data_IF_738198129637
#
_entry.id   IF_738198129637
#
_cell.length_a   1.000
_cell.length_b   1.000
_cell.length_c   1.000
_cell.angle_alpha   90.00
_cell.angle_beta   90.00
_cell.angle_gamma   90.00
#
_symmetry.space_group_name_H-M   'P 1'
#
loop_
_entity.id
_entity.type
_entity.pdbx_description
1 polymer ?
#
# COMPACT_ATOMS: atom_id res chain seq x y z
N UNK A 1 18.77 -63.89 -9.65
CA UNK A 1 17.83 -63.33 -10.25
C UNK A 1 17.79 -61.69 -10.17
N UNK A 2 18.77 -61.36 -9.60
CA UNK A 2 18.76 -59.81 -9.03
C UNK A 2 19.40 -59.04 -10.16
N UNK A 3 20.44 -59.71 -11.26
CA UNK A 3 21.31 -58.78 -11.83
C UNK A 3 20.47 -58.01 -12.97
N UNK A 4 19.25 -58.16 -13.56
CA UNK A 4 18.28 -57.36 -14.84
C UNK A 4 17.49 -56.43 -13.80
N UNK A 5 16.81 -56.68 -12.94
CA UNK A 5 17.02 -55.40 -12.05
C UNK A 5 17.73 -53.98 -11.80
N UNK A 6 18.78 -54.50 -11.28
CA UNK A 6 19.67 -53.27 -10.96
C UNK A 6 20.38 -52.87 -12.40
N UNK A 7 20.40 -53.45 -13.60
CA UNK A 7 20.78 -52.82 -15.00
C UNK A 7 19.81 -51.94 -15.48
N UNK A 8 18.38 -52.22 -14.92
CA UNK A 8 17.11 -51.43 -15.19
C UNK A 8 17.62 -49.78 -14.60
N UNK A 9 17.30 -50.42 -13.47
CA UNK A 9 17.53 -48.97 -12.49
C UNK A 9 18.60 -47.89 -12.74
N UNK A 10 19.66 -48.69 -12.92
CA UNK A 10 21.03 -48.30 -13.73
C UNK A 10 20.94 -47.04 -14.54
N UNK A 11 20.40 -47.28 -15.61
CA UNK A 11 20.05 -46.99 -17.09
C UNK A 11 18.62 -45.53 -16.73
N UNK A 12 17.41 -45.97 -15.91
CA UNK A 12 16.88 -45.11 -15.66
C UNK A 12 16.92 -43.94 -14.81
N UNK A 13 18.37 -44.19 -13.96
CA UNK A 13 19.24 -43.16 -12.91
C UNK A 13 20.12 -42.15 -13.40
N UNK A 14 20.85 -43.12 -15.13
CA UNK A 14 21.31 -42.34 -16.00
C UNK A 14 20.77 -41.68 -17.04
N UNK A 15 18.97 -42.28 -17.47
CA UNK A 15 18.22 -41.12 -18.26
C UNK A 15 17.85 -40.09 -17.56
N UNK A 16 17.65 -40.23 -16.75
CA UNK A 16 16.97 -39.12 -15.36
C UNK A 16 17.87 -38.28 -15.34
N UNK A 17 19.21 -37.98 -15.07
CA UNK A 17 19.91 -37.36 -14.50
C UNK A 17 20.55 -36.22 -15.52
N UNK A 18 20.44 -37.41 -17.51
CA UNK A 18 20.51 -36.32 -18.46
C UNK A 18 19.46 -35.34 -19.04
N UNK A 19 18.27 -36.34 -18.56
CA UNK A 19 17.14 -35.35 -19.24
C UNK A 19 17.03 -34.66 -18.48
N UNK A 20 17.06 -34.19 -17.21
CA UNK A 20 16.43 -33.39 -16.34
C UNK A 20 17.37 -31.88 -16.52
N UNK A 21 18.67 -32.02 -16.11
CA UNK A 21 19.58 -30.84 -16.84
C UNK A 21 19.06 -30.56 -18.17
N UNK A 22 18.94 -31.58 -19.15
CA UNK A 22 18.26 -31.06 -20.63
C UNK A 22 17.14 -30.28 -20.37
N UNK A 23 16.26 -30.36 -19.73
CA UNK A 23 14.71 -30.13 -19.73
C UNK A 23 14.77 -28.88 -19.25
N UNK A 24 15.40 -28.94 -17.54
CA UNK A 24 15.66 -27.34 -17.31
C UNK A 24 16.52 -26.31 -18.47
N UNK A 25 17.39 -26.94 -19.04
CA UNK A 25 18.24 -25.66 -20.02
C UNK A 25 16.89 -24.78 -20.68
N UNK A 26 16.36 -26.18 -21.34
CA UNK A 26 15.89 -25.48 -22.36
C UNK A 26 14.66 -24.69 -21.70
N UNK A 27 14.13 -25.07 -20.78
CA UNK A 27 13.21 -24.23 -20.35
C UNK A 27 13.60 -22.71 -19.79
N UNK A 28 14.90 -23.11 -19.32
CA UNK A 28 15.28 -21.35 -19.25
C UNK A 28 15.46 -20.74 -20.45
N UNK A 29 15.84 -21.51 -21.42
CA UNK A 29 16.33 -21.05 -23.29
C UNK A 29 15.11 -20.30 -23.69
N UNK A 30 13.77 -21.21 -23.17
CA UNK A 30 12.16 -20.65 -23.89
C UNK A 30 11.52 -19.76 -22.90
N UNK A 31 12.20 -19.24 -21.96
CA UNK A 31 11.84 -18.04 -21.23
C UNK A 31 12.09 -17.22 -22.39
N UNK A 32 10.19 -16.92 -22.55
CA UNK A 32 10.38 -15.06 -22.86
C UNK A 32 10.56 -14.24 -22.30
N UNK A 33 11.56 -13.21 -22.72
CA UNK A 33 12.22 -12.27 -21.58
C UNK A 33 11.04 -11.35 -21.46
N UNK A 34 10.99 -10.98 -19.90
CA UNK A 34 9.45 -10.13 -19.86
C UNK A 34 9.92 -8.97 -20.73
N UNK A 35 8.66 -8.17 -20.90
CA UNK A 35 8.98 -7.15 -21.67
C UNK A 35 8.79 -6.02 -20.49
N UNK A 36 10.32 -5.63 -20.96
CA UNK A 36 10.36 -4.32 -19.76
C UNK A 36 9.73 -2.85 -20.22
N UNK A 37 8.89 -3.05 -19.33
CA UNK A 37 8.65 -1.73 -19.53
C UNK A 37 9.04 -0.34 -18.92
N UNK A 38 9.40 0.26 -20.49
CA UNK A 38 10.40 0.90 -20.40
C UNK A 38 9.82 2.63 -20.16
N UNK A 39 8.66 2.63 -20.27
CA UNK A 39 7.96 3.90 -19.14
C UNK A 39 6.83 3.35 -19.39
N UNK A 40 6.12 4.00 -17.90
CA UNK A 40 4.69 3.75 -17.44
C UNK A 40 4.01 4.48 -18.48
N UNK A 41 2.60 4.50 -18.99
CA UNK A 41 1.73 4.80 -19.78
C UNK A 41 1.59 6.50 -19.06
N UNK A 42 1.31 7.40 -19.69
CA UNK A 42 1.32 8.73 -19.22
C UNK A 42 -0.08 8.38 -18.42
N UNK A 43 -1.06 8.24 -18.58
CA UNK A 43 -1.80 7.74 -17.43
C UNK A 43 -1.58 7.80 -16.10
N UNK A 44 -0.97 6.97 -16.15
CA UNK A 44 -0.02 5.72 -14.74
C UNK A 44 0.98 7.37 -14.29
N UNK A 45 1.24 8.18 -15.27
CA UNK A 45 2.79 9.34 -14.49
C UNK A 45 1.45 10.36 -13.85
N UNK A 46 0.39 10.00 -13.14
CA UNK A 46 0.33 11.25 -12.53
C UNK A 46 1.26 12.17 -12.40
N UNK A 47 1.01 13.47 -12.87
CA UNK A 47 2.07 14.60 -12.46
C UNK A 47 2.23 14.68 -11.07
N UNK A 48 3.38 14.58 -10.15
CA UNK A 48 3.65 15.00 -8.32
C UNK A 48 2.41 16.09 -8.80
N UNK A 49 1.47 15.97 -7.92
CA UNK A 49 0.63 17.12 -7.33
C UNK A 49 1.43 18.22 -6.36
N UNK A 50 1.51 18.98 -6.51
CA UNK A 50 2.39 19.87 -5.27
C UNK A 50 1.33 20.15 -4.50
N UNK A 51 1.63 19.61 -3.25
CA UNK A 51 0.58 19.72 -2.58
C UNK A 51 1.75 20.57 -1.33
N UNK A 52 2.00 21.79 -1.30
CA UNK A 52 2.89 22.66 -0.61
C UNK A 52 2.37 23.69 0.30
N UNK A 53 1.03 24.21 0.19
CA UNK A 53 0.61 24.81 1.54
C UNK A 53 0.36 23.87 2.53
N UNK A 54 1.35 23.97 3.76
CA UNK A 54 0.07 23.35 5.08
C UNK A 54 -0.35 24.24 5.79
N UNK A 55 -2.18 23.20 5.65
CA UNK A 55 -3.00 24.42 6.37
C UNK A 55 -3.01 24.39 8.18
N UNK A 56 -2.69 23.19 8.37
CA UNK A 56 -2.31 23.02 9.66
C UNK A 56 -1.60 21.49 10.02
N UNK A 57 -1.20 21.32 11.20
CA UNK A 57 -0.14 20.27 11.70
C UNK A 57 -0.72 19.62 13.45
N UNK A 58 -1.06 18.89 13.17
CA UNK A 58 -1.60 18.29 14.62
C UNK A 58 -1.07 16.66 15.26
N UNK A 59 -0.37 16.56 16.60
CA UNK A 59 -0.11 15.42 16.74
C UNK A 59 -0.75 14.61 17.49
N UNK A 60 -2.15 15.09 18.12
CA UNK A 60 -3.14 14.93 18.97
C UNK A 60 -4.44 14.04 18.13
N UNK A 61 -4.25 13.66 16.89
CA UNK A 61 -5.53 13.78 16.02
C UNK A 61 -5.39 11.93 16.67
N UNK A 62 -4.61 11.24 16.60
CA UNK A 62 -4.45 9.69 17.14
C UNK A 62 -3.69 9.34 18.32
N UNK A 63 -5.03 8.56 19.42
CA UNK A 63 -4.95 8.44 20.45
C UNK A 63 -3.66 7.22 21.14
N UNK A 64 -4.15 6.29 19.99
CA UNK A 64 -3.15 5.01 20.51
C UNK A 64 -1.77 4.89 19.61
N UNK A 65 -1.10 6.00 18.19
CA UNK A 65 -0.39 5.96 17.66
C UNK A 65 0.21 7.21 17.62
N UNK A 66 1.25 7.48 18.01
CA UNK A 66 2.32 8.46 18.33
C UNK A 66 2.88 9.08 16.25
N UNK A 67 1.29 9.68 15.70
CA UNK A 67 1.57 10.19 14.95
C UNK A 67 1.30 11.51 14.79
N UNK A 68 1.97 11.95 14.22
CA UNK A 68 1.76 13.60 13.58
C UNK A 68 0.92 13.44 12.12
N UNK A 69 0.03 14.25 11.98
CA UNK A 69 -0.83 14.51 11.01
C UNK A 69 -0.51 16.24 10.00
N UNK A 70 -0.36 16.30 9.07
CA UNK A 70 -0.28 17.39 8.29
C UNK A 70 -1.40 17.18 7.03
N UNK A 71 -2.17 18.45 7.32
CA UNK A 71 -3.09 19.08 6.31
C UNK A 71 -2.25 19.75 5.12
N UNK A 72 -2.08 19.06 4.35
CA UNK A 72 -1.72 19.57 2.94
C UNK A 72 -2.98 20.44 1.76
N UNK A 73 -2.52 21.51 1.33
CA UNK A 73 -3.29 21.93 0.22
C UNK A 73 -2.70 22.37 -1.00
N UNK A 74 -3.37 21.75 -2.36
CA UNK A 74 -2.92 22.03 -3.63
C UNK A 74 -2.53 23.38 -3.79
N UNK A 75 -1.42 23.79 -4.38
CA UNK A 75 -0.89 24.85 -4.79
C UNK A 75 -1.36 25.39 -5.94
N UNK A 76 -2.41 24.69 -7.01
CA UNK A 76 -3.18 25.38 -8.20
C UNK A 76 -4.59 25.09 -8.15
N UNK A 77 -4.64 26.12 -7.29
CA UNK A 77 -6.22 26.50 -7.26
C UNK A 77 -7.21 25.60 -7.33
N UNK A 78 -7.05 24.13 -7.17
CA UNK A 78 -8.97 23.57 -7.26
C UNK A 78 -9.67 22.96 -5.96
N UNK A 79 -8.94 23.43 -4.78
CA UNK A 79 -9.35 23.42 -3.31
C UNK A 79 -9.16 21.84 -2.89
N UNK A 80 -8.11 21.16 -3.52
CA UNK A 80 -7.96 19.64 -3.17
C UNK A 80 -6.84 19.92 -1.82
N UNK A 81 -7.40 19.07 -0.75
CA UNK A 81 -6.83 18.42 0.12
C UNK A 81 -5.86 16.98 0.13
N UNK A 82 -4.54 17.11 0.62
CA UNK A 82 -4.21 15.77 1.34
C UNK A 82 -3.49 15.73 2.65
N UNK A 83 -3.41 14.64 2.73
CA UNK A 83 -2.97 14.12 4.54
C UNK A 83 -1.24 13.39 4.70
N UNK A 84 -0.42 14.63 4.77
CA UNK A 84 0.58 13.48 5.07
C UNK A 84 1.28 13.21 6.29
N UNK A 85 1.82 12.51 6.88
CA UNK A 85 2.31 11.37 7.83
C UNK A 85 3.96 11.72 8.62
N UNK A 86 3.93 12.21 9.72
CA UNK A 86 5.12 11.82 10.46
C UNK A 86 4.95 11.08 11.42
N UNK A 87 5.67 9.93 11.54
CA UNK A 87 5.70 8.88 13.06
C UNK A 87 7.03 9.22 13.61
N UNK A 88 6.88 8.62 15.08
CA UNK A 88 8.18 8.64 15.77
C UNK A 88 9.08 7.20 14.91
N UNK A 89 10.51 7.30 15.20
CA UNK A 89 11.42 6.43 14.87
C UNK A 89 11.37 4.65 14.62
N UNK A 90 11.02 4.99 15.42
CA UNK A 90 10.17 3.41 16.59
C UNK A 90 8.85 2.96 16.37
N UNK A 91 8.52 3.59 16.02
CA UNK A 91 6.73 3.45 14.87
C UNK A 91 7.13 2.65 14.09
N UNK A 92 7.31 1.22 14.10
CA UNK A 92 7.27 -0.12 13.12
C UNK A 92 5.71 -0.77 13.07
N UNK A 93 5.38 -0.24 12.06
CA UNK A 93 3.89 -1.39 11.71
C UNK A 93 4.11 -1.42 10.34
N UNK A 94 4.31 -2.82 9.70
CA UNK A 94 4.45 -3.01 8.53
C UNK A 94 2.49 -3.23 7.92
N UNK A 95 2.75 -2.86 6.70
CA UNK A 95 1.51 -3.11 6.15
C UNK A 95 0.55 -2.02 6.58
N UNK A 96 0.31 -1.05 7.13
CA UNK A 96 -0.67 0.05 7.28
C UNK A 96 -0.98 0.34 6.33
N UNK A 97 -2.89 0.55 6.11
CA UNK A 97 -3.29 1.11 4.87
C UNK A 97 -4.07 2.50 5.82
N UNK A 98 -3.88 3.49 5.26
CA UNK A 98 -4.59 4.70 5.46
C UNK A 98 -6.23 4.60 4.78
N UNK A 99 -7.11 4.90 5.46
CA UNK A 99 -8.91 5.15 4.60
C UNK A 99 -8.75 6.47 5.09
N UNK A 100 -9.85 7.08 4.67
CA UNK A 100 -10.77 8.26 5.05
C UNK A 100 -12.79 7.60 5.18
N UNK A 101 -13.15 7.90 6.15
CA UNK A 101 -14.24 8.09 6.46
C UNK A 101 -15.35 9.44 6.79
N UNK A 102 -15.82 9.75 6.09
CA UNK A 102 -16.71 10.95 5.84
C UNK A 102 -17.66 11.27 7.08
N UNK A 103 -17.38 12.44 8.02
CA UNK A 103 -18.84 12.10 9.22
C UNK A 103 -17.97 11.81 10.45
N UNK A 104 -18.80 12.22 11.20
CA UNK A 104 -18.15 11.27 12.96
C UNK A 104 -18.61 10.06 13.01
N UNK A 105 -18.22 9.04 12.71
CA UNK A 105 -18.67 7.45 12.92
C UNK A 105 -17.74 7.27 14.24
N UNK A 106 -18.34 6.52 14.68
CA UNK A 106 -18.18 5.26 15.92
C UNK A 106 -17.70 4.05 15.20
N UNK A 107 -15.95 4.31 14.38
CA UNK A 107 -15.69 3.19 14.48
C UNK A 107 -15.22 2.34 15.65
N UNK A 108 -15.29 1.05 15.28
CA UNK A 108 -14.99 -0.16 16.61
C UNK A 108 -14.22 -0.88 16.01
N UNK A 109 -14.32 -2.15 15.28
CA UNK A 109 -13.94 -3.12 14.55
C UNK A 109 -13.85 -3.72 13.52
N UNK A 110 -15.55 -2.69 12.85
CA UNK A 110 -14.96 -3.27 11.57
C UNK A 110 -14.90 -1.62 10.37
N UNK A 111 -14.48 -2.13 9.09
CA UNK A 111 -14.05 -0.86 8.71
C UNK A 111 -15.94 -0.33 8.04
N UNK A 112 -16.27 0.63 7.96
CA UNK A 112 -17.35 1.19 7.38
C UNK A 112 -17.96 0.85 6.03
N UNK A 113 -18.67 0.40 5.25
CA UNK A 113 -18.74 0.41 3.82
C UNK A 113 -18.75 2.16 3.06
N UNK A 114 -19.00 2.60 3.36
CA UNK A 114 -18.42 3.98 3.18
C UNK A 114 -16.66 4.84 3.17
N UNK A 115 -16.29 3.79 3.25
CA UNK A 115 -15.00 3.99 3.87
C UNK A 115 -14.34 4.23 2.19
N UNK A 116 -13.00 5.50 2.15
CA UNK A 116 -12.28 5.31 1.06
C UNK A 116 -10.85 5.53 1.62
N UNK A 117 -10.54 4.21 0.45
CA UNK A 117 -9.45 3.88 0.84
C UNK A 117 -8.10 5.35 -0.08
N UNK A 118 -7.30 5.52 0.60
CA UNK A 118 -6.29 7.13 0.28
C UNK A 118 -4.84 6.21 -0.22
N UNK A 119 -4.35 5.01 0.49
CA UNK A 119 -3.33 4.59 0.03
C UNK A 119 -2.67 3.50 1.19
N UNK A 120 -1.33 3.53 1.15
CA UNK A 120 -0.43 2.50 2.28
C UNK A 120 0.25 4.15 2.83
N UNK A 121 0.38 3.53 4.53
CA UNK A 121 0.80 4.53 5.59
C UNK A 121 2.29 4.71 4.85
N UNK A 122 2.85 6.11 4.81
CA UNK A 122 4.09 6.09 4.12
C UNK A 122 4.41 7.62 5.14
N UNK A 123 5.45 7.61 5.29
CA UNK A 123 5.91 9.09 6.19
C UNK A 123 6.39 10.21 4.90
N UNK A 124 6.75 9.45 3.74
CA UNK A 124 7.41 10.17 2.85
C UNK A 124 6.36 10.69 1.87
N UNK A 125 5.19 10.56 1.43
CA UNK A 125 3.90 10.37 0.35
C UNK A 125 2.96 10.95 0.94
N UNK A 126 2.42 12.42 0.58
CA UNK A 126 1.24 12.70 1.12
C UNK A 126 -0.05 11.88 0.25
N UNK A 127 -1.44 11.49 0.90
CA UNK A 127 -2.19 11.26 0.62
C UNK A 127 -3.29 11.83 0.01
N UNK A 128 -3.70 11.74 -1.19
CA UNK A 128 -4.78 12.63 -1.47
C UNK A 128 -6.12 12.60 -0.90
N UNK A 129 -6.31 14.06 0.04
CA UNK A 129 -8.29 13.27 -0.16
C UNK A 129 -9.30 13.02 -1.09
N UNK A 130 -10.41 12.80 -0.64
CA UNK A 130 -11.26 12.14 -2.20
C UNK A 130 -11.50 13.77 -2.34
N UNK A 131 -12.09 14.15 -3.69
CA UNK A 131 -12.69 15.53 -4.02
C UNK A 131 -13.99 15.34 -3.06
N UNK A 132 -14.85 14.77 -2.90
CA UNK A 132 -16.13 14.67 -2.27
C UNK A 132 -15.78 14.60 -1.16
N UNK A 133 -14.74 14.45 -0.05
CA UNK A 133 -14.77 14.95 1.19
C UNK A 133 -14.87 16.55 1.74
N UNK A 134 -14.83 17.53 0.86
CA UNK A 134 -15.39 18.90 0.79
C UNK A 134 -16.81 19.28 0.77
N UNK A 135 -17.66 19.84 1.19
CA UNK A 135 -16.99 20.29 2.72
C UNK A 135 -17.21 19.43 3.69
N UNK A 136 -16.82 19.19 4.37
CA UNK A 136 -17.11 18.03 5.55
C UNK A 136 -15.91 17.84 6.76
N UNK A 137 -16.48 17.20 7.27
CA UNK A 137 -15.82 16.58 8.69
C UNK A 137 -15.32 15.16 8.29
N UNK A 138 -14.54 14.06 9.11
CA UNK A 138 -14.43 13.13 8.76
C UNK A 138 -13.19 12.16 9.26
N UNK A 139 -12.96 11.54 9.61
CA UNK A 139 -11.71 10.41 10.18
C UNK A 139 -11.23 9.96 9.46
N UNK A 140 -9.89 9.84 9.73
CA UNK A 140 -8.74 8.48 9.31
C UNK A 140 -8.43 7.17 9.92
N UNK A 141 -8.60 6.38 9.57
CA UNK A 141 -8.95 4.93 9.91
C UNK A 141 -7.29 4.28 9.63
N UNK A 142 -6.23 4.05 10.27
CA UNK A 142 -5.53 3.11 10.15
C UNK A 142 -5.59 1.63 10.35
N UNK A 143 -5.38 1.03 9.24
CA UNK A 143 -5.95 -0.33 9.28
C UNK A 143 -4.71 -1.16 9.00
N UNK A 144 -4.38 -2.56 9.64
CA UNK A 144 -3.33 -2.95 9.25
C UNK A 144 -3.93 -4.56 8.57
N UNK A 145 -3.47 -4.40 7.21
CA UNK A 145 -3.92 -6.02 6.55
C UNK A 145 -3.58 -7.31 7.00
N UNK A 146 -1.99 -6.85 7.78
CA UNK A 146 -1.46 -8.35 8.02
C UNK A 146 -2.70 -9.10 9.49
N UNK A 147 -2.63 -8.26 10.55
CA UNK A 147 -3.40 -8.82 11.34
C UNK A 147 -5.24 -8.91 10.75
N UNK A 148 -5.63 -7.41 9.84
CA UNK A 148 -6.55 -7.69 9.64
C UNK A 148 -7.71 -6.83 10.48
N UNK A 149 -7.01 -5.79 11.73
CA UNK A 149 -7.61 -5.02 12.18
C UNK A 149 -7.77 -3.64 12.45
N UNK A 150 -8.66 -2.95 12.76
CA UNK A 150 -8.43 -1.62 12.78
C UNK A 150 -7.10 -1.48 13.99
N UNK A 151 -6.35 -0.50 13.58
CA UNK A 151 -5.14 0.13 14.74
C UNK A 151 -5.26 1.48 15.39
N UNK A 152 -6.06 1.61 14.78
CA UNK A 152 -6.00 3.51 15.27
C UNK A 152 -7.34 4.29 14.26
N UNK A 153 -7.95 5.06 15.27
CA UNK A 153 -9.09 5.95 14.52
C UNK A 153 -8.62 7.56 15.19
N UNK A 154 -8.78 8.47 13.64
CA UNK A 154 -8.77 9.77 14.02
C UNK A 154 -9.47 10.58 14.97
N UNK A 155 -9.14 11.75 15.74
CA UNK A 155 -10.23 12.20 16.25
C UNK A 155 -11.17 13.25 14.65
N UNK A 156 -12.37 12.87 14.81
CA UNK A 156 -12.39 13.98 13.99
C UNK A 156 -12.23 15.33 13.52
N UNK A 157 -12.15 15.33 11.95
CA UNK A 157 -11.32 16.90 11.74
C UNK A 157 -12.16 17.41 10.79
N UNK A 158 -12.34 18.92 10.55
CA UNK A 158 -13.03 19.10 9.20
C UNK A 158 -11.19 19.54 8.47
N UNK A 159 -11.84 19.88 7.04
CA UNK A 159 -11.21 20.43 5.99
C UNK A 159 -10.91 21.91 5.57
N UNK A 160 -11.97 22.38 6.33
CA UNK A 160 -11.55 24.34 6.29
C UNK A 160 -11.23 24.41 7.64
N UNK A 161 -10.63 25.40 7.61
CA UNK A 161 -10.02 25.92 8.85
C UNK A 161 -11.71 26.88 9.54
N UNK A 162 -12.01 26.86 10.46
CA UNK A 162 -13.09 27.50 10.69
C UNK A 162 -13.15 28.72 11.09
#
# INVERSE_FOLDING_TARGET
>A
MIRPLRQRHRHMVVALGVFLPVALAVGIAARKPVPGVTSLPKELVASPREFAATEWERADLFTKTPIQVRLLRESTGAGRFAVAFSAAKDFVKPDLIVYWVAGISNITDTLPENSRLLGVFNSSVALALPSDALPGSGVLVLYSLAVQEIVDVSKPFALQKP
#
